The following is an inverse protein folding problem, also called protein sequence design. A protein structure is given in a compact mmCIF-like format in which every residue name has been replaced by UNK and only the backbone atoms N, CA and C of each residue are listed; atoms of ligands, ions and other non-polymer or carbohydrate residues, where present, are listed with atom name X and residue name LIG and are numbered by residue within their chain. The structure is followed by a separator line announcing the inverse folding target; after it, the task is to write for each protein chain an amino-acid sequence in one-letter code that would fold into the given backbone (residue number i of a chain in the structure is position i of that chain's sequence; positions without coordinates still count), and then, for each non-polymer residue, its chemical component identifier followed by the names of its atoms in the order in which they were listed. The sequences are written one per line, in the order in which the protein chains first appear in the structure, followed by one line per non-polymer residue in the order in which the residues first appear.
data_IF_594920390147
#
_entry.id   IF_594920390147
#
_cell.length_a   1.000
_cell.length_b   1.000
_cell.length_c   1.000
_cell.angle_alpha   90.00
_cell.angle_beta   90.00
_cell.angle_gamma   90.00
#
_symmetry.space_group_name_H-M   'P 1'
#
loop_
_entity.id
_entity.type
_entity.pdbx_description
1 polymer ?
#
# COMPACT_ATOMS: atom_id res chain seq x y z
N UNK A 1 69.26 9.57 -1.88
CA UNK A 1 68.90 10.89 -1.06
C UNK A 1 68.46 11.91 -1.89
N UNK A 2 67.55 12.76 -1.31
CA UNK A 2 67.33 14.27 -1.89
C UNK A 2 68.00 14.82 -2.98
N UNK A 3 66.99 15.95 -3.13
CA UNK A 3 65.58 15.99 -2.65
C UNK A 3 65.21 17.52 -3.79
N UNK A 4 63.76 18.10 -4.27
CA UNK A 4 63.52 19.06 -4.98
C UNK A 4 64.26 19.62 -6.22
N UNK A 5 63.87 20.84 -7.02
CA UNK A 5 62.32 21.24 -7.06
C UNK A 5 62.57 22.34 -8.62
N UNK A 6 61.36 23.27 -8.89
CA UNK A 6 59.93 23.09 -8.80
C UNK A 6 59.48 24.55 -9.97
N UNK A 7 58.28 23.87 -10.67
CA UNK A 7 57.37 24.68 -10.37
C UNK A 7 57.49 25.31 -12.20
N UNK A 8 56.67 25.35 -13.14
CA UNK A 8 55.26 25.79 -13.18
C UNK A 8 53.76 26.05 -14.01
N UNK A 9 52.69 26.60 -13.08
CA UNK A 9 51.55 26.02 -14.08
C UNK A 9 50.92 26.08 -15.19
N UNK A 10 50.14 26.01 -16.36
CA UNK A 10 48.77 26.46 -16.54
C UNK A 10 47.85 25.04 -16.95
N UNK A 11 46.47 25.07 -17.06
CA UNK A 11 45.52 26.04 -16.57
C UNK A 11 44.14 25.16 -17.02
N UNK A 12 42.64 24.97 -16.01
CA UNK A 12 41.81 24.58 -16.08
C UNK A 12 41.09 23.90 -17.56
N UNK A 13 40.57 22.62 -16.56
CA UNK A 13 38.67 22.62 -16.55
C UNK A 13 38.10 21.52 -16.25
N UNK A 14 37.34 21.44 -15.03
CA UNK A 14 35.80 21.37 -14.95
C UNK A 14 35.03 19.84 -15.04
N UNK A 15 34.88 19.75 -13.48
CA UNK A 15 34.26 18.67 -13.23
C UNK A 15 32.65 18.38 -13.49
N UNK A 16 32.43 17.11 -13.67
CA UNK A 16 30.70 16.70 -13.89
C UNK A 16 30.82 15.26 -12.86
N UNK A 17 30.37 16.19 -11.80
CA UNK A 17 29.64 14.71 -11.20
C UNK A 17 28.00 14.25 -11.36
N UNK A 18 28.18 12.79 -12.12
CA UNK A 18 26.60 12.67 -12.43
C UNK A 18 25.87 12.12 -11.09
N UNK A 19 25.37 12.91 -10.36
CA UNK A 19 24.12 12.94 -9.60
C UNK A 19 23.09 12.10 -10.51
N UNK A 20 22.84 11.17 -10.34
CA UNK A 20 21.59 10.66 -11.04
C UNK A 20 19.98 11.08 -10.30
N UNK A 21 19.97 11.97 -10.24
CA UNK A 21 18.55 12.17 -9.85
C UNK A 21 17.04 11.95 -10.78
N UNK A 22 16.55 10.71 -10.72
CA UNK A 22 15.13 10.25 -11.38
C UNK A 22 14.63 10.75 -11.12
N UNK A 23 14.36 12.16 -11.73
CA UNK A 23 12.66 12.84 -11.77
C UNK A 23 11.81 12.31 -12.74
N UNK A 24 10.30 11.44 -11.68
CA UNK A 24 9.53 11.10 -12.13
C UNK A 24 8.48 11.83 -13.19
N UNK A 25 8.00 12.13 -14.07
CA UNK A 25 7.84 13.11 -14.77
C UNK A 25 6.23 12.67 -14.55
N UNK A 26 5.38 13.59 -13.58
CA UNK A 26 4.17 13.44 -13.38
C UNK A 26 3.10 13.71 -14.46
N UNK A 27 3.47 13.58 -15.51
CA UNK A 27 2.82 14.16 -17.29
C UNK A 27 2.41 12.93 -18.43
N UNK A 28 2.54 11.89 -18.20
CA UNK A 28 1.82 11.23 -18.21
C UNK A 28 0.28 10.23 -17.52
N UNK A 29 -0.81 10.39 -17.51
CA UNK A 29 -2.01 10.04 -17.70
C UNK A 29 -2.34 9.09 -18.83
N UNK A 30 -1.37 7.87 -18.81
CA UNK A 30 -2.19 6.80 -19.70
C UNK A 30 -3.65 6.80 -19.20
N UNK A 31 -4.46 6.24 -20.31
CA UNK A 31 -6.09 6.86 -20.20
C UNK A 31 -6.85 5.32 -19.07
N UNK A 32 -6.20 5.06 -18.43
CA UNK A 32 -6.31 4.19 -17.27
C UNK A 32 -8.36 3.49 -17.30
N UNK A 33 -7.93 2.58 -17.61
CA UNK A 33 -9.86 1.95 -17.78
C UNK A 33 -10.23 1.04 -16.65
N UNK A 34 -10.60 2.14 -15.78
CA UNK A 34 -11.28 1.13 -14.53
C UNK A 34 -12.22 0.12 -14.86
N UNK A 35 -12.22 -1.22 -14.57
CA UNK A 35 -13.48 -2.13 -14.86
C UNK A 35 -14.14 -2.17 -13.43
N UNK A 36 -15.57 -1.43 -13.53
CA UNK A 36 -16.66 -1.77 -12.47
C UNK A 36 -16.57 -3.16 -12.34
N UNK A 37 -17.11 -3.67 -10.76
CA UNK A 37 -17.48 -5.12 -10.63
C UNK A 37 -18.25 -5.17 -10.09
N UNK A 38 -19.04 -6.65 -10.29
CA UNK A 38 -20.59 -6.86 -10.00
C UNK A 38 -21.28 -5.35 -9.41
N UNK A 39 -22.34 -5.62 -8.62
CA UNK A 39 -23.12 -4.42 -7.89
C UNK A 39 -22.61 -3.74 -6.79
N UNK A 40 -22.12 -2.51 -7.00
CA UNK A 40 -22.49 -1.39 -5.90
C UNK A 40 -21.07 -1.07 -6.45
N UNK A 41 -20.06 -0.72 -5.78
CA UNK A 41 -19.19 0.69 -5.74
C UNK A 41 -17.52 -0.10 -5.67
N UNK A 42 -17.72 -1.43 -6.33
CA UNK A 42 -16.12 -1.98 -6.35
C UNK A 42 -15.84 -1.67 -7.94
N UNK A 43 -14.14 -1.25 -7.94
CA UNK A 43 -13.25 -1.20 -9.47
C UNK A 43 -12.00 -1.95 -9.15
N UNK A 44 -11.46 -1.85 -10.88
CA UNK A 44 -10.18 -2.82 -10.22
C UNK A 44 -9.15 -2.17 -11.95
N UNK A 45 -8.31 -1.97 -11.55
CA UNK A 45 -7.36 -0.99 -11.93
C UNK A 45 -5.98 -1.84 -12.61
N UNK A 46 -5.34 -2.72 -13.57
CA UNK A 46 -4.97 -3.38 -14.12
C UNK A 46 -3.52 -3.41 -13.93
N UNK A 47 -3.19 -2.08 -14.37
CA UNK A 47 -1.70 -1.75 -14.80
C UNK A 47 -1.62 -0.13 -14.15
N UNK A 48 -1.46 -0.11 -12.88
CA UNK A 48 -1.67 1.16 -11.85
C UNK A 48 0.18 1.32 -12.24
N UNK A 49 0.52 0.72 -12.13
CA UNK A 49 2.31 0.81 -11.93
C UNK A 49 2.61 -0.30 -12.80
N UNK A 50 3.74 0.39 -14.14
CA UNK A 50 4.85 -0.67 -14.98
C UNK A 50 5.25 -1.36 -14.67
N UNK A 51 5.36 -2.62 -15.03
CA UNK A 51 6.49 -3.85 -14.60
C UNK A 51 7.46 -3.48 -14.29
N UNK A 52 8.14 -2.19 -14.52
CA UNK A 52 9.74 -1.87 -13.86
C UNK A 52 9.79 -1.45 -12.31
N UNK A 53 8.28 -0.50 -12.14
CA UNK A 53 8.00 -0.09 -11.00
C UNK A 53 7.65 -1.28 -10.17
N UNK A 54 6.73 -2.27 -10.84
CA UNK A 54 6.41 -3.49 -9.86
C UNK A 54 7.20 -4.13 -9.15
N UNK A 55 8.85 -4.23 -9.91
CA UNK A 55 9.46 -5.24 -9.40
C UNK A 55 10.27 -4.63 -8.58
N UNK A 56 10.85 -3.33 -8.22
CA UNK A 56 11.28 -2.51 -7.55
C UNK A 56 10.63 -2.04 -6.27
N UNK A 57 9.74 -1.71 -5.99
CA UNK A 57 8.61 -1.96 -5.27
C UNK A 57 8.32 -3.36 -4.49
N UNK A 58 8.30 -4.62 -5.20
CA UNK A 58 8.46 -6.11 -4.47
C UNK A 58 9.57 -6.29 -3.57
N UNK A 59 10.43 -5.48 -4.42
CA UNK A 59 12.08 -5.70 -3.60
C UNK A 59 12.62 -4.97 -2.74
N UNK A 60 11.71 -3.43 -2.61
CA UNK A 60 11.96 -2.84 -1.18
C UNK A 60 10.90 -3.20 -0.12
N UNK A 61 9.66 -4.19 -0.48
CA UNK A 61 8.98 -5.00 0.49
C UNK A 61 9.58 -5.83 0.69
N UNK A 62 10.43 -6.69 0.44
CA UNK A 62 11.29 -8.04 0.86
C UNK A 62 12.25 -6.95 1.42
N UNK A 63 12.90 -6.12 1.31
CA UNK A 63 13.92 -5.34 2.18
C UNK A 63 13.14 -4.43 3.79
N UNK A 64 12.15 -4.17 3.77
CA UNK A 64 11.11 -3.83 4.90
C UNK A 64 10.27 -3.63 5.25
N UNK A 65 9.34 -4.97 5.07
CA UNK A 65 8.45 -6.44 5.20
C UNK A 65 9.16 -7.11 6.41
N UNK A 66 8.63 -6.83 7.61
CA UNK A 66 8.68 -8.05 9.03
C UNK A 66 7.61 -8.70 9.01
N UNK A 67 7.80 -9.69 8.72
CA UNK A 67 6.62 -10.86 8.77
C UNK A 67 6.09 -11.41 10.34
N UNK A 68 5.29 -11.38 10.97
CA UNK A 68 5.20 -11.63 12.62
C UNK A 68 4.65 -13.50 12.62
N UNK A 69 5.30 -14.00 13.51
CA UNK A 69 4.96 -15.83 13.37
C UNK A 69 4.19 -16.46 13.09
N UNK A 70 3.67 -17.25 12.11
CA UNK A 70 2.93 -17.85 11.75
C UNK A 70 2.13 -18.46 12.52
N UNK A 71 2.35 -18.95 14.18
CA UNK A 71 1.85 -19.62 15.04
C UNK A 71 1.01 -18.96 16.10
N UNK A 72 0.90 -17.59 15.78
CA UNK A 72 0.25 -16.12 16.06
C UNK A 72 -1.43 -16.34 15.28
N UNK A 73 -1.60 -17.01 13.87
CA UNK A 73 -2.62 -16.70 13.04
C UNK A 73 -3.14 -18.20 12.92
N UNK A 74 -4.01 -19.15 13.66
CA UNK A 74 -4.70 -20.41 13.83
C UNK A 74 -6.02 -20.33 13.44
N UNK A 75 -6.51 -21.05 12.20
CA UNK A 75 -8.01 -21.31 11.86
C UNK A 75 -8.56 -22.08 12.20
N UNK A 76 -9.43 -22.27 12.25
CA UNK A 76 -10.28 -24.07 12.69
C UNK A 76 -11.19 -24.73 11.19
N UNK A 77 -10.46 -25.87 10.63
CA UNK A 77 -11.49 -26.09 9.63
C UNK A 77 -12.14 -27.34 10.84
N UNK A 78 -13.63 -27.52 10.64
CA UNK A 78 -14.16 -28.79 11.38
C UNK A 78 -13.89 -28.97 12.71
N UNK A 79 -12.81 -30.21 12.76
CA UNK A 79 -11.73 -30.30 14.50
C UNK A 79 -10.72 -30.32 14.11
N UNK A 80 -9.83 -29.67 12.97
CA UNK A 80 -8.47 -29.13 12.98
C UNK A 80 -8.30 -27.74 12.99
N UNK A 81 -7.21 -27.49 13.65
CA UNK A 81 -6.63 -25.93 14.10
C UNK A 81 -5.23 -26.59 12.75
N UNK A 82 -5.33 -25.27 12.41
CA UNK A 82 -4.67 -25.08 10.94
C UNK A 82 -4.27 -23.47 11.03
N UNK A 83 -2.79 -23.56 10.86
CA UNK A 83 -1.79 -22.36 10.30
C UNK A 83 -2.28 -21.74 9.66
N UNK A 84 -2.51 -20.36 9.23
CA UNK A 84 -3.31 -19.29 7.91
C UNK A 84 -2.07 -19.75 7.04
N UNK A 85 -2.77 -20.36 5.61
CA UNK A 85 -2.19 -20.10 4.88
C UNK A 85 -1.78 -19.24 3.86
N UNK A 86 -0.91 -17.99 4.34
CA UNK A 86 -0.13 -17.08 3.65
C UNK A 86 0.32 -16.35 5.50
N UNK A 87 1.95 -15.36 5.18
CA UNK A 87 2.22 -15.00 6.15
C UNK A 87 1.38 -13.03 6.27
N UNK A 88 1.92 -12.85 7.55
CA UNK A 88 1.10 -11.96 7.57
C UNK A 88 1.95 -10.38 8.65
N UNK A 89 1.36 -9.53 8.04
CA UNK A 89 2.42 -8.07 8.64
C UNK A 89 1.09 -6.97 8.96
N UNK A 90 1.52 -5.64 10.10
CA UNK A 90 0.11 -4.94 10.19
C UNK A 90 1.35 -3.74 10.37
N UNK A 91 1.26 -2.24 9.60
CA UNK A 91 1.56 -1.27 9.39
C UNK A 91 0.67 0.04 9.50
N UNK A 92 0.59 0.70 10.09
CA UNK A 92 -0.39 1.80 10.43
C UNK A 92 0.56 3.16 11.33
N UNK A 93 -0.55 3.80 11.14
CA UNK A 93 -0.12 5.14 11.93
C UNK A 93 -0.25 5.23 13.62
N UNK A 94 1.18 4.81 13.99
CA UNK A 94 1.58 4.55 15.25
C UNK A 94 1.83 6.21 15.86
N UNK A 95 1.03 6.45 17.22
CA UNK A 95 0.86 7.72 17.63
C UNK A 95 2.04 7.79 18.62
N UNK A 96 2.53 9.34 19.32
CA UNK A 96 3.36 9.35 20.11
C UNK A 96 3.33 8.63 21.88
N UNK A 97 2.21 8.23 21.98
CA UNK A 97 1.48 7.76 23.01
C UNK A 97 1.90 6.17 23.23
N UNK A 98 2.37 5.56 21.70
CA UNK A 98 2.21 4.64 21.13
C UNK A 98 0.88 3.94 21.02
N UNK A 99 -0.20 4.44 21.17
CA UNK A 99 -1.37 3.63 20.91
C UNK A 99 -1.33 3.67 19.12
N UNK A 100 -2.19 2.56 18.36
CA UNK A 100 -2.40 1.94 16.80
C UNK A 100 -4.03 2.22 16.24
N UNK A 101 -4.23 1.92 15.56
CA UNK A 101 -5.57 1.64 14.63
C UNK A 101 -5.38 0.00 14.73
N UNK A 102 -6.74 0.13 15.20
CA UNK A 102 -7.01 -1.63 15.77
C UNK A 102 -7.10 -2.73 14.49
N UNK A 103 -6.35 -3.93 14.67
CA UNK A 103 -6.81 -5.28 13.70
C UNK A 103 -7.53 -6.11 14.63
N UNK A 104 -8.41 -6.53 14.22
CA UNK A 104 -8.79 -7.40 15.32
C UNK A 104 -9.22 -8.89 14.87
N UNK A 105 -7.85 -10.08 15.10
CA UNK A 105 -8.26 -11.02 14.71
C UNK A 105 -9.11 -12.39 15.71
N UNK A 106 -9.94 -12.48 15.24
CA UNK A 106 -11.18 -13.29 15.88
C UNK A 106 -10.61 -14.83 15.38
N UNK A 107 -9.93 -15.34 16.67
CA UNK A 107 -9.87 -16.88 16.55
C UNK A 107 -11.21 -17.71 17.02
N UNK A 108 -11.58 -18.91 17.17
CA UNK A 108 -12.63 -19.83 17.96
C UNK A 108 -12.64 -19.61 19.12
N UNK A 109 -11.31 -19.19 19.69
CA UNK A 109 -10.86 -19.55 21.64
C UNK A 109 -11.03 -17.85 21.68
N UNK A 110 -10.03 -16.82 21.41
CA UNK A 110 -9.48 -15.98 22.05
C UNK A 110 -9.72 -14.50 20.44
N UNK A 111 -9.56 -13.56 20.70
CA UNK A 111 -9.26 -12.32 19.82
C UNK A 111 -8.49 -12.08 20.24
N UNK A 112 -7.32 -12.00 19.29
CA UNK A 112 -5.78 -11.42 19.57
C UNK A 112 -5.61 -10.10 18.54
N UNK A 113 -5.24 -9.20 19.24
CA UNK A 113 -4.78 -7.95 18.74
C UNK A 113 -2.97 -7.69 18.17
N UNK A 114 -2.94 -8.20 16.62
CA UNK A 114 -1.33 -8.18 16.66
C UNK A 114 -0.75 -6.54 16.53
N UNK A 115 0.63 -6.11 17.02
CA UNK A 115 1.15 -5.27 16.96
C UNK A 115 1.03 -4.68 15.73
N UNK A 116 0.79 -3.28 15.57
CA UNK A 116 1.22 -2.56 14.55
C UNK A 116 2.09 -1.93 14.25
N UNK A 117 3.12 -2.11 13.40
CA UNK A 117 4.28 -1.12 13.62
C UNK A 117 4.20 -0.41 12.71
N UNK A 118 4.86 1.14 12.69
CA UNK A 118 4.85 2.26 11.95
C UNK A 118 5.36 2.32 11.07
N UNK A 119 4.44 2.68 9.80
CA UNK A 119 5.20 3.06 8.36
C UNK A 119 6.27 2.81 8.01
N UNK A 120 6.83 1.96 7.46
CA UNK A 120 8.08 1.91 6.69
C UNK A 120 8.25 2.76 5.27
N UNK A 121 9.08 2.96 4.46
CA UNK A 121 8.93 4.48 3.57
C UNK A 121 8.16 3.90 2.48
N UNK A 122 8.41 2.08 2.23
CA UNK A 122 7.72 1.84 0.93
C UNK A 122 6.37 1.61 0.99
N UNK A 123 5.67 1.23 2.21
CA UNK A 123 4.29 1.72 2.30
C UNK A 123 3.38 3.23 2.51
N UNK A 124 4.44 3.64 3.23
CA UNK A 124 3.73 4.78 3.43
C UNK A 124 3.62 6.00 2.31
N UNK A 125 4.93 5.97 1.37
CA UNK A 125 4.83 6.09 0.12
C UNK A 125 3.31 5.85 -1.15
N UNK A 126 3.29 4.75 -0.86
CA UNK A 126 2.14 3.76 -1.47
C UNK A 126 0.49 4.29 -0.49
N UNK A 127 0.53 4.71 0.46
CA UNK A 127 -0.63 4.83 1.04
C UNK A 127 -0.78 6.45 0.48
N UNK A 128 0.13 7.17 0.54
CA UNK A 128 0.18 8.33 0.05
C UNK A 128 -0.64 8.66 -1.77
N UNK A 129 0.14 7.45 -2.17
CA UNK A 129 -0.60 7.17 -3.44
C UNK A 129 -2.01 6.53 -3.47
N UNK A 130 -2.46 6.61 -2.52
CA UNK A 130 -3.75 5.88 -2.66
C UNK A 130 -4.30 7.19 -2.98
N UNK A 131 -4.23 8.14 -1.71
CA UNK A 131 -4.79 9.53 -1.45
C UNK A 131 -5.06 10.19 -2.67
N UNK A 132 -4.14 9.85 -3.46
CA UNK A 132 -3.93 10.82 -4.67
C UNK A 132 -4.73 10.03 -5.50
N UNK A 133 -4.84 8.93 -5.69
CA UNK A 133 -6.02 7.92 -6.67
C UNK A 133 -7.28 8.09 -6.63
N UNK A 134 -7.75 8.39 -5.23
CA UNK A 134 -8.97 7.60 -4.63
C UNK A 134 -9.61 9.18 -3.69
N UNK A 135 -8.56 9.77 -3.28
CA UNK A 135 -9.13 10.23 -1.98
C UNK A 135 -9.50 10.15 -0.87
N UNK A 136 -9.36 9.36 -0.86
CA UNK A 136 -8.82 8.17 0.97
C UNK A 136 -8.34 8.41 1.23
N UNK A 137 -8.30 8.57 2.68
CA UNK A 137 -7.08 8.26 3.42
C UNK A 137 -7.10 7.15 4.43
N UNK A 138 -5.97 6.66 4.36
CA UNK A 138 -5.97 5.39 5.10
C UNK A 138 -4.84 5.75 6.29
N UNK A 139 -5.10 4.82 7.30
CA UNK A 139 -4.08 4.81 8.85
C UNK A 139 -3.70 3.08 9.10
N UNK A 140 -4.25 2.11 8.36
CA UNK A 140 -3.66 0.72 8.59
C UNK A 140 -3.70 0.23 7.44
N UNK A 141 -2.40 -0.75 7.60
CA UNK A 141 -2.22 -1.88 6.00
C UNK A 141 -2.17 -3.31 6.62
N UNK A 142 -2.76 -4.28 6.01
CA UNK A 142 -2.21 -5.84 6.36
C UNK A 142 -1.74 -5.95 4.91
N UNK A 143 -0.59 -5.90 5.05
CA UNK A 143 0.61 -7.10 4.65
C UNK A 143 0.20 -8.23 4.42
N UNK A 144 -0.30 -8.95 3.20
CA UNK A 144 -0.34 -10.95 3.50
C UNK A 144 0.56 -11.53 2.42
N UNK A 145 1.18 -12.22 2.52
CA UNK A 145 2.31 -12.85 1.46
C UNK A 145 1.81 -14.24 1.54
N UNK A 146 0.93 -14.44 0.06
CA UNK A 146 1.19 -15.60 -0.66
C UNK A 146 2.35 -16.32 -1.37
N UNK A 147 3.11 -17.64 -0.82
CA UNK A 147 4.28 -17.78 -1.38
C UNK A 147 4.05 -18.60 -2.53
N UNK A 148 2.89 -19.49 -2.73
CA UNK A 148 2.75 -20.62 -3.82
C UNK A 148 1.46 -20.38 -4.06
N UNK A 149 1.32 -21.35 -4.89
CA UNK A 149 -0.09 -21.57 -5.47
C UNK A 149 -0.91 -22.51 -4.22
N UNK A 150 -0.36 -22.81 -2.98
CA UNK A 150 -0.89 -23.58 -2.15
C UNK A 150 -1.79 -22.52 -1.04
N UNK A 151 -0.67 -21.59 -0.91
CA UNK A 151 -1.18 -19.69 -0.37
C UNK A 151 -2.86 -19.35 -0.69
N UNK A 152 -3.75 -19.12 -0.15
CA UNK A 152 -5.25 -19.40 -0.15
C UNK A 152 -6.01 -18.28 0.84
N UNK A 153 -7.24 -17.63 0.76
CA UNK A 153 -8.19 -16.56 1.72
C UNK A 153 -9.46 -17.61 1.14
N UNK A 154 -10.67 -17.96 2.11
CA UNK A 154 -11.93 -18.57 1.82
C UNK A 154 -12.34 -17.71 1.74
N UNK A 155 -14.20 -18.05 0.96
CA UNK A 155 -14.88 -16.82 1.23
C UNK A 155 -15.45 -15.89 2.60
N UNK A 156 -15.16 -14.47 2.41
CA UNK A 156 -15.29 -14.24 3.83
C UNK A 156 -16.12 -12.43 2.97
N UNK A 157 -16.41 -11.67 4.16
CA UNK A 157 -16.58 -10.54 3.72
C UNK A 157 -15.09 -9.77 4.63
N UNK A 158 -15.41 -8.45 4.19
CA UNK A 158 -14.32 -7.58 5.35
C UNK A 158 -15.24 -7.43 6.53
N UNK A 159 -14.63 -7.52 7.63
CA UNK A 159 -15.15 -6.91 8.89
C UNK A 159 -15.67 -5.70 9.33
N UNK A 160 -16.07 -4.58 8.78
CA UNK A 160 -16.18 -3.66 9.07
C UNK A 160 -16.75 -2.66 10.45
N UNK A 161 -17.12 -3.80 11.58
CA UNK A 161 -16.91 -3.10 12.89
C UNK A 161 -15.91 -1.57 13.01
N UNK A 162 -14.99 -1.99 12.80
CA UNK A 162 -13.95 -0.60 13.17
C UNK A 162 -13.34 0.08 12.15
N UNK A 163 -13.99 0.23 11.10
CA UNK A 163 -13.70 1.25 9.71
C UNK A 163 -14.08 2.40 10.18
N UNK A 164 -14.04 3.25 9.50
CA UNK A 164 -14.69 4.72 9.01
C UNK A 164 -15.78 4.27 8.31
N UNK A 165 -16.87 4.82 8.39
CA UNK A 165 -18.04 4.34 7.95
C UNK A 165 -18.17 4.74 6.34
N UNK A 166 -18.58 3.86 5.12
CA UNK A 166 -18.57 4.44 4.13
C UNK A 166 -17.05 4.27 3.28
N UNK A 167 -16.18 4.11 4.29
CA UNK A 167 -14.35 3.93 3.36
C UNK A 167 -14.26 2.38 3.16
N UNK A 168 -13.46 2.36 1.70
CA UNK A 168 -13.25 1.44 1.22
C UNK A 168 -12.22 0.68 1.41
N UNK A 169 -11.91 -0.53 0.96
CA UNK A 169 -10.95 -1.31 1.55
C UNK A 169 -9.80 -1.75 -0.35
N UNK A 170 -8.61 -0.54 0.16
CA UNK A 170 -8.04 -0.63 -1.12
C UNK A 170 -6.73 -1.56 -1.16
N UNK A 171 -6.38 -2.41 -2.23
CA UNK A 171 -5.49 -3.41 -2.61
C UNK A 171 -4.67 -3.39 -3.20
N UNK A 172 -3.48 -3.15 -3.16
CA UNK A 172 -2.49 -3.52 -4.38
C UNK A 172 -2.05 -4.99 -4.09
N UNK A 173 -1.36 -5.21 -5.21
CA UNK A 173 -0.82 -6.36 -5.61
C UNK A 173 0.68 -6.65 -6.35
N UNK A 174 1.87 -6.91 -6.12
CA UNK A 174 3.01 -7.26 -6.41
C UNK A 174 3.07 -8.56 -6.40
N UNK A 175 3.86 -9.23 -7.30
CA UNK A 175 4.58 -10.20 -7.90
C UNK A 175 3.83 -11.68 -8.38
N UNK A 176 3.67 -12.34 -8.26
CA UNK A 176 3.04 -13.38 -9.27
C UNK A 176 1.39 -13.15 -9.01
N UNK A 177 0.83 -13.55 -10.39
CA UNK A 177 -0.61 -13.19 -10.79
C UNK A 177 -1.71 -14.09 -9.61
N UNK A 178 -2.60 -13.53 -8.69
CA UNK A 178 -3.63 -14.49 -8.09
C UNK A 178 -5.14 -14.16 -8.75
N UNK A 179 -5.98 -15.13 -8.98
CA UNK A 179 -7.35 -15.05 -9.09
C UNK A 179 -8.18 -14.83 -7.64
N UNK A 180 -8.93 -13.32 -7.86
CA UNK A 180 -9.71 -12.99 -6.72
C UNK A 180 -11.24 -13.32 -6.96
N UNK A 181 -12.05 -14.19 -6.32
CA UNK A 181 -12.98 -14.16 -6.86
C UNK A 181 -14.62 -13.76 -5.53
N UNK A 182 -15.18 -12.66 -6.36
CA UNK A 182 -16.34 -12.29 -5.78
C UNK A 182 -17.32 -13.76 -6.09
N UNK A 183 -18.05 -13.70 -5.14
CA UNK A 183 -19.64 -14.30 -4.73
C UNK A 183 -20.12 -13.52 -4.44
N UNK A 184 -21.81 -13.74 -4.95
CA UNK A 184 -22.98 -12.96 -4.76
C UNK A 184 -23.57 -13.82 -3.32
N UNK A 185 -23.97 -13.01 -2.26
CA UNK A 185 -24.71 -13.30 -1.02
C UNK A 185 -26.41 -13.29 -1.36
N UNK A 186 -26.56 -14.53 -1.57
CA UNK A 186 -27.91 -14.87 -1.97
C UNK A 186 -28.01 -15.56 -3.33
N UNK A 187 -27.57 -15.47 -4.26
CA UNK A 187 -27.46 -16.03 -5.23
C UNK A 187 -26.03 -16.89 -5.69
N UNK A 188 -25.74 -17.55 -7.38
CA UNK A 188 -25.26 -18.19 -7.71
C UNK A 188 -24.12 -17.60 -8.28
N UNK A 189 -24.05 -16.24 -8.46
CA UNK A 189 -23.06 -15.35 -9.60
C UNK A 189 -21.75 -15.04 -8.66
N UNK A 190 -20.70 -15.67 -9.30
CA UNK A 190 -19.18 -14.97 -9.35
C UNK A 190 -18.40 -13.94 -10.28
N UNK A 191 -17.48 -13.60 -9.91
CA UNK A 191 -16.97 -12.98 -10.72
C UNK A 191 -15.51 -13.32 -10.08
N UNK A 192 -14.53 -13.54 -11.18
CA UNK A 192 -13.42 -13.33 -11.28
C UNK A 192 -12.60 -12.23 -11.84
N UNK A 193 -11.84 -12.07 -10.96
CA UNK A 193 -10.32 -10.88 -11.32
C UNK A 193 -9.29 -11.49 -11.21
N UNK A 194 -8.60 -11.39 -12.29
CA UNK A 194 -7.22 -11.65 -12.21
C UNK A 194 -6.28 -10.40 -11.93
N UNK A 195 -5.72 -10.78 -10.26
CA UNK A 195 -4.80 -9.54 -9.51
C UNK A 195 -3.35 -9.54 -10.28
N UNK A 196 -3.25 -8.74 -11.07
CA UNK A 196 -1.73 -8.80 -11.44
C UNK A 196 -0.93 -7.75 -11.26
N UNK A 197 0.17 -7.91 -11.28
CA UNK A 197 1.57 -7.34 -10.29
C UNK A 197 1.21 -5.72 -11.01
N UNK A 198 1.53 -5.15 -10.03
CA UNK A 198 0.91 -3.50 -10.06
C UNK A 198 -0.69 -2.80 -10.31
N UNK A 199 -1.29 -4.12 -9.77
CA UNK A 199 -2.84 -3.34 -9.94
C UNK A 199 -3.17 -2.92 -8.95
N UNK A 200 -4.61 -2.38 -8.49
CA UNK A 200 -4.89 -1.54 -7.75
C UNK A 200 -6.67 -2.35 -7.92
N UNK A 201 -7.02 -2.97 -6.62
CA UNK A 201 -8.68 -2.79 -6.17
C UNK A 201 -9.18 -3.09 -5.67
N UNK A 202 -9.99 -1.99 -5.80
CA UNK A 202 -11.12 -1.23 -4.52
C UNK A 202 -12.26 -1.75 -4.60
N UNK A 203 -12.31 -2.77 -3.32
CA UNK A 203 -13.55 -3.16 -2.93
C UNK A 203 -14.33 -2.04 -1.91
N UNK A 204 -15.16 -1.82 -2.56
CA UNK A 204 -16.45 -0.69 -2.46
C UNK A 204 -16.93 -1.14 -0.79
N UNK A 205 -17.24 0.18 -0.49
CA UNK A 205 -17.92 -0.43 1.22
C UNK A 205 -19.46 -1.27 1.04
N UNK A 206 -20.33 -0.80 -0.13
CA UNK A 206 -21.34 -1.52 -0.65
C UNK A 206 -21.30 -2.63 -0.93
N UNK A 207 -20.10 -2.70 -2.16
CA UNK A 207 -19.99 -4.17 -2.31
C UNK A 207 -19.50 -5.32 -1.44
N UNK A 208 -18.90 -4.71 -0.07
CA UNK A 208 -18.42 -5.93 0.60
C UNK A 208 -19.66 -6.07 1.15
N UNK A 209 -20.82 -5.40 1.61
CA UNK A 209 -21.75 -5.96 1.98
C UNK A 209 -22.88 -7.02 0.74
N UNK A 210 -22.38 -7.19 -0.58
CA UNK A 210 -23.38 -7.72 -1.26
C UNK A 210 -22.49 -9.37 -1.31
N UNK A 211 -20.77 -8.88 -2.03
CA UNK A 211 -19.79 -9.63 -2.44
C UNK A 211 -19.32 -10.42 -1.51
N UNK A 212 -19.18 -11.90 -1.21
CA UNK A 212 -18.29 -12.21 -0.55
C UNK A 212 -16.62 -12.08 -1.54
N UNK A 213 -15.44 -12.40 -0.92
CA UNK A 213 -13.82 -12.59 -1.39
C UNK A 213 -13.64 -13.29 -1.46
N UNK A 214 -12.64 -14.01 -2.19
CA UNK A 214 -11.77 -15.16 -1.84
C UNK A 214 -10.22 -15.03 -2.65
N UNK A 215 -9.04 -15.20 -2.37
CA UNK A 215 -8.08 -15.64 -2.85
C UNK A 215 -8.04 -17.18 -3.46
N UNK A 216 -8.26 -17.82 -4.91
CA UNK A 216 -8.78 -19.06 -4.93
C UNK A 216 -7.33 -19.86 -4.91
N UNK A 217 -7.26 -21.11 -4.62
CA UNK A 217 -6.18 -21.99 -4.40
C UNK A 217 -6.23 -22.56 -5.95
N UNK A 218 -5.19 -22.64 -6.30
CA UNK A 218 -4.58 -22.99 -7.28
C UNK A 218 -3.91 -24.52 -7.83
N UNK A 219 -3.93 -24.82 -8.53
CA UNK A 219 -3.07 -26.10 -9.27
C UNK A 219 -1.86 -25.84 -10.19
N UNK A 220 -1.90 -25.09 -10.50
CA UNK A 220 -1.03 -24.59 -11.48
C UNK A 220 0.39 -23.68 -10.36
N UNK A 221 1.40 -24.13 -10.47
CA UNK A 221 2.59 -23.39 -9.97
C UNK A 221 2.21 -21.54 -10.26
N UNK A 222 2.73 -20.99 -9.27
CA UNK A 222 2.51 -19.41 -9.40
C UNK A 222 3.44 -18.97 -8.86
N UNK A 223 4.49 -17.88 -8.97
CA UNK A 223 5.01 -16.90 -8.41
C UNK A 223 4.77 -16.41 -7.01
N UNK A 224 5.69 -15.78 -6.08
CA UNK A 224 4.80 -15.30 -5.06
C UNK A 224 4.29 -14.07 -5.19
N UNK A 225 3.62 -13.92 -3.97
CA UNK A 225 2.30 -12.32 -4.40
C UNK A 225 2.46 -11.83 -3.35
N UNK A 226 2.83 -10.55 -3.64
CA UNK A 226 2.59 -9.57 -1.50
C UNK A 226 0.91 -9.07 -1.47
N UNK A 227 -0.07 -8.51 -1.60
CA UNK A 227 -0.80 -8.16 -0.81
C UNK A 227 -0.95 -7.11 0.04
N UNK A 228 -1.18 -5.65 -0.21
CA UNK A 228 -0.99 -4.47 0.50
C UNK A 228 -2.29 -4.02 0.78
N UNK A 229 -3.13 -4.30 1.65
CA UNK A 229 -4.46 -4.26 2.02
C UNK A 229 -4.90 -3.14 3.36
N UNK A 230 -4.90 -1.36 2.59
CA UNK A 230 -4.62 -0.56 3.14
C UNK A 230 -6.32 -0.33 3.41
N UNK A 231 -6.90 0.65 4.65
CA UNK A 231 -8.02 0.33 5.21
C UNK A 231 -8.23 1.90 5.87
N UNK A 232 -9.26 2.66 6.59
CA UNK A 232 -9.47 3.72 7.18
C UNK A 232 -9.95 3.18 8.88
N UNK A 233 -9.19 3.23 9.58
CA UNK A 233 -9.72 2.14 10.96
C UNK A 233 -10.42 3.28 11.88
N UNK A 234 -11.38 3.60 12.42
CA UNK A 234 -11.90 4.35 13.19
C UNK A 234 -11.23 3.69 14.92
N UNK A 235 -11.08 3.20 15.44
CA UNK A 235 -11.14 1.96 16.26
C UNK A 235 -9.76 2.25 16.79
N UNK A 236 -9.16 3.19 18.11
CA UNK A 236 -7.57 2.94 18.15
C UNK A 236 -7.86 2.84 18.99
N UNK A 237 -6.50 1.59 19.32
CA UNK A 237 -6.12 0.83 20.60
C UNK A 237 -4.91 1.78 21.66
N UNK A 238 -5.17 2.02 22.78
CA UNK A 238 -4.24 2.14 23.67
C UNK A 238 -3.64 1.45 24.26
N UNK A 239 -2.08 1.89 24.92
CA UNK A 239 -0.50 1.07 25.69
C UNK A 239 -1.51 0.13 27.06
N UNK A 240 -2.72 1.10 27.55
CA UNK A 240 -3.13 0.55 28.92
C UNK A 240 -4.42 -0.66 28.17
N UNK A 241 -4.66 -0.88 27.27
CA UNK A 241 -5.26 -1.41 26.64
C UNK A 241 -7.13 -1.20 26.25
N UNK A 242 -6.94 0.22 26.64
CA UNK A 242 -8.34 1.01 26.22
C UNK A 242 -8.65 0.95 24.90
N UNK A 243 -9.68 1.45 24.37
CA UNK A 243 -10.56 1.78 23.05
C UNK A 243 -11.05 3.25 23.09
N UNK A 244 -10.36 3.24 21.97
CA UNK A 244 -11.06 5.00 21.47
C UNK A 244 -11.57 5.20 20.01
N UNK A 245 -12.03 6.06 19.60
CA UNK A 245 -12.72 6.39 17.97
C UNK A 245 -12.27 7.74 17.62
N UNK A 246 -11.39 7.17 16.35
CA UNK A 246 -11.42 8.98 15.25
C UNK A 246 -12.31 8.88 14.32
N UNK A 247 -12.18 9.88 13.62
CA UNK A 247 -12.93 10.10 11.95
C UNK A 247 -12.04 10.11 10.99
N UNK A 248 -10.62 10.01 11.39
CA UNK A 248 -9.50 9.88 10.31
C UNK A 248 -9.13 11.57 10.35
N UNK A 249 -9.64 12.35 11.17
CA UNK A 249 -9.64 14.22 10.71
C UNK A 249 -8.02 14.08 10.74
N UNK A 250 -7.56 13.54 11.97
CA UNK A 250 -5.92 13.56 12.30
C UNK A 250 -5.00 12.54 11.04
N UNK A 251 -5.40 12.20 10.12
CA UNK A 251 -4.23 11.27 9.75
C UNK A 251 -3.67 12.47 8.31
N UNK A 252 -2.46 12.44 8.58
CA UNK A 252 -1.32 13.38 8.07
C UNK A 252 -1.52 12.82 6.44
N UNK A 253 -1.39 13.38 5.63
CA UNK A 253 -1.26 12.74 4.34
C UNK A 253 0.15 13.65 3.68
N UNK A 254 0.58 13.10 2.95
CA UNK A 254 2.45 14.06 2.87
C UNK A 254 2.32 13.60 0.85
N UNK A 255 1.17 14.48 0.51
CA UNK A 255 1.25 14.86 -1.06
C UNK A 255 2.48 14.81 -1.92
N UNK A 256 3.15 14.42 -2.89
CA UNK A 256 4.26 15.19 -3.71
C UNK A 256 3.96 16.29 -4.22
N UNK A 257 2.81 16.48 -4.17
CA UNK A 257 2.63 18.32 -4.96
C UNK A 257 3.14 19.10 -4.22
N UNK A 258 3.61 19.00 -2.92
CA UNK A 258 4.11 20.17 -1.91
C UNK A 258 5.26 20.46 -1.99
N UNK A 259 6.50 19.56 -3.20
CA UNK A 259 8.09 20.15 -2.61
C UNK A 259 7.79 21.19 -4.13
N UNK A 260 7.51 21.49 -4.84
CA UNK A 260 7.41 21.99 -6.30
C UNK A 260 6.94 23.84 -6.19
N UNK A 261 6.42 24.47 -4.52
CA UNK A 261 6.15 25.10 -4.31
C UNK A 261 7.19 26.55 -4.55
N UNK A 262 8.67 26.08 -3.98
CA UNK A 262 9.84 26.67 -4.00
C UNK A 262 10.44 26.97 -5.41
N UNK A 263 10.03 26.79 -6.74
CA UNK A 263 10.53 27.39 -7.98
C UNK A 263 9.43 28.18 -8.18
N UNK A 264 8.55 28.49 -7.95
CA UNK A 264 7.90 29.49 -8.66
C UNK A 264 7.77 31.22 -8.13
N UNK A 265 8.44 31.24 -6.76
CA UNK A 265 8.80 32.55 -6.45
C UNK A 265 9.97 33.00 -7.01
N UNK A 266 10.98 32.12 -7.64
CA UNK A 266 12.17 32.61 -8.25
C UNK A 266 12.30 32.38 -9.62
N UNK A 267 11.55 32.23 -10.35
CA UNK A 267 11.29 32.91 -11.88
C UNK A 267 10.37 34.21 -11.71
N UNK A 268 9.13 34.32 -10.72
CA UNK A 268 8.44 35.54 -10.73
C UNK A 268 9.47 36.56 -10.52
N UNK A 269 10.30 36.48 -9.44
CA UNK A 269 11.47 37.79 -9.23
C UNK A 269 12.49 37.76 -10.35
N UNK A 270 12.63 37.34 -11.19
CA UNK A 270 13.57 37.26 -12.63
C UNK A 270 13.09 38.25 -13.70
N UNK A 271 11.83 38.26 -13.38
CA UNK A 271 10.83 39.24 -14.73
C UNK A 271 10.26 40.44 -14.22
N UNK A 272 10.71 40.92 -13.37
CA UNK A 272 11.03 42.21 -12.74
C UNK A 272 12.10 42.77 -12.76
N UNK A 273 12.79 42.31 -13.47
CA UNK A 273 13.99 43.21 -13.43
C UNK A 273 14.72 43.47 -14.61
N UNK A 274 13.77 43.88 -15.55
CA UNK A 274 14.07 43.92 -17.14
C UNK A 274 13.01 45.16 -17.70
N UNK A 275 12.38 45.83 -16.91
CA UNK A 275 11.16 46.98 -17.16
C UNK A 275 11.22 48.21 -16.38
N UNK A 276 12.62 48.66 -16.88
CA UNK A 276 12.83 49.68 -16.52
C UNK A 276 14.11 50.42 -16.93
N UNK A 277 14.53 50.45 -18.24
CA UNK A 277 15.34 51.36 -18.85
C UNK A 277 15.00 51.84 -20.13
N UNK A 278 14.29 52.61 -20.17
CA UNK A 278 14.36 53.50 -21.64
C UNK A 278 13.26 54.82 -21.63
#
# INVERSE_FOLDING_TARGET
MSASSSKTLKRKKESQSTDNDCQIDIKQHVHCQRKILGEGDSWYEESLFSSNESIEILKQLDEQIVYLPREQFQFKIFNTINLLPRDKAFYGDVYSDGSYPLYRYESKKDIIYPEVKAWPPVLKRLRDRLFEITGQKCNHCVVNQYRDNNDHIGYHFDKTRDFVNDSNVLVFSFGGERILRLKHNGSKITEDIHLKSGSLFDLGWKSNSIWKHSIIKTKRSCERRVSLTYRLIKTILHKDGTLTETDGSDIIIETTAHNNSNMIEHETKKIKVHEKSE
#
